data_IF_704677266085
#
_entry.id   IF_704677266085
#
_cell.length_a   1.000
_cell.length_b   1.000
_cell.length_c   1.000
_cell.angle_alpha   90.00
_cell.angle_beta   90.00
_cell.angle_gamma   90.00
#
_symmetry.space_group_name_H-M   'P 1'
#
loop_
_entity.id
_entity.type
_entity.pdbx_description
1 polymer ?
#
# COMPACT_ATOMS: atom_id res chain seq x y z
N UNK A 1 -13.56 0.48 37.62
CA UNK A 1 -13.00 -0.05 36.03
C UNK A 1 -13.70 0.55 35.27
N UNK A 2 -12.54 1.05 34.07
CA UNK A 2 -13.60 2.02 32.99
C UNK A 2 -13.61 1.22 31.73
N UNK A 3 -15.17 1.31 31.37
CA UNK A 3 -15.34 0.36 30.27
C UNK A 3 -15.19 0.78 28.70
N UNK A 4 -13.98 0.59 28.40
CA UNK A 4 -13.29 1.23 27.11
C UNK A 4 -14.19 0.34 25.98
N UNK A 5 -14.99 0.54 25.22
CA UNK A 5 -15.32 0.04 23.88
C UNK A 5 -14.46 0.35 22.79
N UNK A 6 -13.47 -0.85 22.62
CA UNK A 6 -12.45 -0.88 21.27
C UNK A 6 -13.58 -1.54 20.23
N UNK A 7 -12.97 -0.53 18.82
CA UNK A 7 -13.81 -0.50 17.77
C UNK A 7 -12.91 -0.50 16.71
N UNK A 8 -12.58 -1.61 16.35
CA UNK A 8 -11.29 -2.27 14.77
C UNK A 8 -11.86 -1.83 13.43
N UNK A 9 -11.03 -0.39 12.57
CA UNK A 9 -11.35 -0.49 11.24
C UNK A 9 -9.52 -0.56 11.02
N UNK A 10 -10.21 -0.80 9.37
CA UNK A 10 -8.74 -1.26 8.47
C UNK A 10 -7.91 -0.24 8.34
N UNK A 11 -8.07 1.11 9.30
CA UNK A 11 -7.04 2.41 8.69
C UNK A 11 -6.94 2.64 10.71
N UNK A 12 -7.50 2.35 12.04
CA UNK A 12 -7.19 2.72 12.71
C UNK A 12 -7.59 1.88 13.87
N UNK A 13 -7.92 2.32 15.44
CA UNK A 13 -8.78 1.86 16.31
C UNK A 13 -9.68 3.09 16.88
N UNK A 14 -10.74 2.70 17.00
CA UNK A 14 -11.70 4.19 17.60
C UNK A 14 -11.74 3.36 19.46
N UNK A 15 -11.38 4.23 19.77
CA UNK A 15 -11.75 4.19 21.52
C UNK A 15 -12.59 4.98 22.23
N UNK A 16 -14.06 4.27 22.37
CA UNK A 16 -14.97 5.22 23.13
C UNK A 16 -15.02 4.96 24.30
N UNK A 17 -15.01 6.21 25.04
CA UNK A 17 -14.92 6.32 26.48
C UNK A 17 -16.52 6.54 26.56
N UNK A 18 -17.74 5.85 27.16
CA UNK A 18 -18.82 5.94 27.23
C UNK A 18 -18.67 6.96 28.82
N UNK A 19 -17.88 7.81 29.61
CA UNK A 19 -18.41 8.01 30.39
C UNK A 19 -17.79 9.94 30.13
N UNK A 20 -17.14 10.14 29.70
CA UNK A 20 -16.93 11.24 29.16
C UNK A 20 -17.69 11.98 27.98
N UNK A 21 -18.46 10.79 26.77
CA UNK A 21 -18.91 10.82 26.19
C UNK A 21 -17.67 11.56 24.90
N UNK A 22 -16.17 10.95 25.25
CA UNK A 22 -15.14 11.41 23.89
C UNK A 22 -14.89 10.30 23.29
N UNK A 23 -14.66 10.70 21.92
CA UNK A 23 -13.97 9.71 21.06
C UNK A 23 -12.67 9.90 20.63
N UNK A 24 -11.81 9.26 20.73
CA UNK A 24 -10.42 8.78 20.87
C UNK A 24 -10.21 8.12 19.60
N UNK A 25 -10.12 8.72 18.64
CA UNK A 25 -9.38 8.05 17.48
C UNK A 25 -7.95 7.77 17.28
N UNK A 26 -7.81 6.77 17.18
CA UNK A 26 -6.21 6.20 17.19
C UNK A 26 -6.36 5.99 15.60
N UNK A 27 -5.53 6.64 14.55
CA UNK A 27 -5.56 6.55 13.19
C UNK A 27 -4.07 5.75 12.69
N UNK A 28 -3.96 4.60 12.12
CA UNK A 28 -2.67 4.11 12.03
C UNK A 28 -2.64 4.90 10.70
N UNK A 29 -1.28 5.47 10.79
CA UNK A 29 -0.48 6.31 9.51
C UNK A 29 -0.46 4.91 9.07
N UNK A 30 -1.20 4.48 7.86
CA UNK A 30 -0.75 3.60 6.54
C UNK A 30 -0.75 4.42 5.53
N UNK A 31 0.85 5.46 5.77
CA UNK A 31 1.61 6.01 4.67
C UNK A 31 1.80 4.68 4.11
N UNK A 32 1.23 5.08 2.74
CA UNK A 32 2.10 4.65 1.13
C UNK A 32 1.85 3.47 0.66
N UNK A 33 0.54 3.05 0.26
CA UNK A 33 -0.63 2.48 -0.75
C UNK A 33 -0.52 3.33 -2.10
N UNK A 34 -0.43 4.31 -2.38
CA UNK A 34 -0.39 5.19 -3.54
C UNK A 34 1.15 5.14 -4.37
N UNK A 35 1.94 5.10 -3.49
CA UNK A 35 3.34 5.14 -3.96
C UNK A 35 3.82 4.01 -4.04
N UNK A 36 3.42 2.38 -3.58
CA UNK A 36 3.26 1.12 -3.77
C UNK A 36 3.06 0.74 -5.28
N UNK A 37 1.71 1.53 -5.70
CA UNK A 37 1.14 1.68 -7.49
C UNK A 37 2.12 1.78 -8.22
N UNK A 38 2.73 3.27 -8.06
CA UNK A 38 3.89 3.66 -9.15
C UNK A 38 4.84 2.79 -9.55
N UNK A 39 5.59 2.16 -8.05
CA UNK A 39 6.48 1.56 -8.43
C UNK A 39 5.88 0.05 -9.11
N UNK A 40 5.28 -0.62 -8.86
CA UNK A 40 4.73 -1.64 -9.94
C UNK A 40 4.65 -0.93 -11.18
N UNK A 41 4.30 -0.38 -11.46
CA UNK A 41 3.56 0.24 -12.84
C UNK A 41 5.12 0.59 -13.45
N UNK A 42 6.10 1.24 -12.61
CA UNK A 42 7.66 1.43 -13.08
C UNK A 42 8.41 0.23 -13.08
N UNK A 43 8.43 -0.71 -12.09
CA UNK A 43 8.85 -2.06 -12.75
C UNK A 43 8.43 -3.02 -13.97
N UNK A 44 7.12 -3.11 -13.99
CA UNK A 44 6.48 -3.21 -15.32
C UNK A 44 6.78 -2.66 -16.34
N UNK A 45 7.09 -1.56 -16.53
CA UNK A 45 7.14 -0.62 -17.55
C UNK A 45 9.14 -1.46 -18.04
N UNK A 46 9.78 -1.67 -17.17
CA UNK A 46 11.27 -1.78 -17.07
C UNK A 46 11.18 -3.16 -17.65
N UNK A 47 10.53 -4.23 -16.95
CA UNK A 47 10.20 -5.63 -17.85
C UNK A 47 9.90 -5.25 -19.29
N UNK A 48 9.37 -5.11 -19.71
CA UNK A 48 8.66 -4.89 -21.26
C UNK A 48 10.06 -4.51 -22.10
N UNK A 49 10.44 -3.52 -21.49
CA UNK A 49 11.51 -2.64 -22.04
C UNK A 49 12.82 -3.70 -22.21
N UNK A 50 13.03 -4.41 -21.41
CA UNK A 50 14.42 -5.49 -21.03
C UNK A 50 13.85 -6.10 -21.84
N UNK A 51 12.68 -7.09 -22.07
CA UNK A 51 12.09 -8.04 -22.81
C UNK A 51 12.00 -7.79 -24.28
N UNK A 52 12.08 -6.87 -24.45
CA UNK A 52 12.27 -6.05 -26.13
C UNK A 52 13.69 -6.13 -26.54
N UNK A 53 14.82 -5.29 -25.38
CA UNK A 53 15.71 -5.44 -25.71
C UNK A 53 16.17 -6.52 -26.36
N UNK A 54 16.25 -8.09 -25.09
CA UNK A 54 16.69 -9.45 -25.45
C UNK A 54 16.19 -10.10 -26.76
N UNK A 55 14.35 -9.39 -27.12
CA UNK A 55 14.23 -10.26 -28.34
C UNK A 55 14.83 -9.28 -29.55
N UNK A 56 15.58 -7.93 -29.70
CA UNK A 56 16.29 -7.65 -30.30
C UNK A 56 17.53 -8.43 -30.76
N UNK A 57 18.15 -8.46 -29.61
CA UNK A 57 19.58 -8.78 -29.41
C UNK A 57 19.64 -10.78 -29.89
N UNK A 58 18.67 -11.40 -29.59
CA UNK A 58 18.27 -12.61 -29.85
C UNK A 58 18.20 -12.49 -31.41
N UNK A 59 17.46 -12.13 -31.83
CA UNK A 59 16.99 -12.01 -33.35
C UNK A 59 18.17 -11.35 -34.24
N UNK A 60 18.47 -10.16 -34.03
CA UNK A 60 20.02 -9.47 -34.34
C UNK A 60 21.12 -10.49 -34.25
N UNK A 61 21.65 -11.26 -33.30
CA UNK A 61 22.50 -12.37 -33.51
C UNK A 61 22.03 -13.73 -34.24
N UNK A 62 21.27 -14.13 -34.88
CA UNK A 62 20.86 -14.81 -35.21
C UNK A 62 20.78 -14.50 -37.04
N UNK A 63 21.78 -14.03 -37.41
CA UNK A 63 22.06 -13.47 -38.78
C UNK A 63 23.56 -14.05 -39.16
#
# INVERSE_FOLDING_TARGET
>A
MLEYYLAFQPSGILLLNMKNKSISEVKFQFETTSRQWMNRIIYFLAGMIFTLFLYYLLRGGWR
#
